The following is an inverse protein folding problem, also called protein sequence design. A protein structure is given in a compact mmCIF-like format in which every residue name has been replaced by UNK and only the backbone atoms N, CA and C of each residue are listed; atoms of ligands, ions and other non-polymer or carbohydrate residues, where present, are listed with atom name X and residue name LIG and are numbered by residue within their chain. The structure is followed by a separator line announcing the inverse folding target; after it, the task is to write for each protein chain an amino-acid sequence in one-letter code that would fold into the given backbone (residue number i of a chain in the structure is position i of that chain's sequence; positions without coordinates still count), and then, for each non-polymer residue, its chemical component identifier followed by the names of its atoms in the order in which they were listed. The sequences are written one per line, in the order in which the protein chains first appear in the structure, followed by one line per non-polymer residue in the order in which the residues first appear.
data_IF_599688937167
#
_entry.id   IF_599688937167
#
_cell.length_a   1.000
_cell.length_b   1.000
_cell.length_c   1.000
_cell.angle_alpha   90.00
_cell.angle_beta   90.00
_cell.angle_gamma   90.00
#
_symmetry.space_group_name_H-M   'P 1'
#
loop_
_entity.id
_entity.type
_entity.pdbx_description
1 polymer ?
#
# COMPACT_ATOMS: atom_id res chain seq x y z
N UNK A 1 -7.53 -24.32 10.99
CA UNK A 1 -7.58 -23.38 10.14
C UNK A 1 -6.49 -22.70 9.72
N UNK A 2 -5.77 -22.65 8.81
CA UNK A 2 -4.79 -21.66 8.05
C UNK A 2 -5.35 -20.49 7.78
N UNK A 3 -4.88 -19.27 8.72
CA UNK A 3 -4.94 -18.27 8.52
C UNK A 3 -4.24 -17.39 7.77
N UNK A 4 -5.20 -16.30 6.81
CA UNK A 4 -4.38 -15.97 5.74
C UNK A 4 -2.74 -15.33 5.66
N UNK A 5 -1.73 -15.27 4.76
CA UNK A 5 -0.48 -14.83 5.27
C UNK A 5 0.07 -13.59 5.76
N UNK A 6 -0.41 -13.33 6.98
CA UNK A 6 0.37 -11.60 7.83
C UNK A 6 2.13 -11.95 7.80
N UNK A 7 2.72 -10.94 6.80
CA UNK A 7 3.92 -11.05 7.05
C UNK A 7 4.37 -10.15 7.89
N UNK A 8 5.77 -10.45 8.71
CA UNK A 8 6.16 -9.20 9.49
C UNK A 8 7.58 -8.85 9.40
N UNK A 9 7.94 -8.01 9.82
CA UNK A 9 9.32 -6.92 9.04
C UNK A 9 9.56 -6.09 10.50
N UNK A 10 10.90 -6.56 10.74
CA UNK A 10 11.67 -5.65 12.11
C UNK A 10 12.27 -4.45 11.29
N UNK A 11 12.39 -2.95 11.78
CA UNK A 11 12.42 -1.82 11.38
C UNK A 11 12.78 -0.72 12.91
N UNK A 12 14.31 -0.43 12.98
CA UNK A 12 14.08 0.73 13.56
C UNK A 12 14.14 0.12 15.86
N UNK A 13 14.21 -1.18 15.89
CA UNK A 13 13.28 -1.19 16.94
C UNK A 13 11.63 -1.87 17.66
N UNK A 14 11.30 -1.69 16.51
CA UNK A 14 9.54 -2.08 16.19
C UNK A 14 9.47 -3.25 15.22
N UNK A 15 8.41 -3.46 15.65
CA UNK A 15 7.96 -4.66 14.15
C UNK A 15 6.70 -4.03 13.63
N UNK A 16 6.66 -3.82 12.17
CA UNK A 16 5.67 -3.65 11.30
C UNK A 16 5.04 -5.38 10.75
N UNK A 17 3.79 -4.90 10.67
CA UNK A 17 3.03 -6.32 10.24
C UNK A 17 1.73 -5.86 9.48
N UNK A 18 1.43 -6.67 8.45
CA UNK A 18 0.11 -6.37 7.50
C UNK A 18 -0.47 -8.04 7.25
N UNK A 19 -1.63 -7.97 7.58
CA UNK A 19 -2.88 -9.07 6.97
C UNK A 19 -3.50 -8.41 5.71
N UNK A 20 -3.32 -9.34 4.66
CA UNK A 20 -4.38 -9.28 3.37
C UNK A 20 -5.49 -8.64 3.19
N UNK A 21 -6.05 -9.27 4.61
CA UNK A 21 -7.36 -8.65 4.97
C UNK A 21 -7.83 -7.16 5.35
N UNK A 22 -6.26 -6.41 5.64
CA UNK A 22 -6.40 -5.17 5.67
C UNK A 22 -6.33 -4.11 4.59
N UNK A 23 -6.15 -5.07 3.21
CA UNK A 23 -6.09 -4.20 2.11
C UNK A 23 -7.10 -5.13 0.95
N UNK A 24 -8.07 -5.57 1.10
CA UNK A 24 -9.57 -5.97 1.19
C UNK A 24 -9.70 -7.05 0.96
N UNK A 25 -8.28 -7.97 1.32
CA UNK A 25 -8.78 -9.44 1.80
C UNK A 25 -9.35 -10.14 0.19
N UNK A 26 -10.46 -11.16 0.52
CA UNK A 26 -11.24 -12.06 -0.48
C UNK A 26 -11.98 -10.78 -1.29
N UNK A 27 -11.73 -9.35 -0.71
CA UNK A 27 -13.10 -8.78 -1.55
C UNK A 27 -12.05 -7.71 -2.02
N UNK A 28 -10.85 -8.05 -2.40
CA UNK A 28 -9.55 -7.04 -2.68
C UNK A 28 -10.34 -7.55 -4.75
N UNK A 29 -10.43 -6.55 -5.90
CA UNK A 29 -10.21 -6.65 -6.99
C UNK A 29 -9.31 -6.48 -7.48
N UNK A 30 -8.82 -6.67 -8.73
CA UNK A 30 -8.13 -6.86 -10.06
C UNK A 30 -7.95 -5.38 -9.91
N UNK A 31 -7.43 -3.89 -11.14
CA UNK A 31 -7.70 -2.57 -11.12
C UNK A 31 -6.41 -2.54 -11.50
N UNK A 32 -7.13 -1.48 -12.88
CA UNK A 32 -5.45 -1.06 -13.95
C UNK A 32 -5.11 -0.12 -13.03
N UNK A 33 -3.99 0.64 -13.06
CA UNK A 33 -3.35 1.74 -13.22
C UNK A 33 -4.55 2.86 -12.86
N UNK A 34 -5.15 3.26 -13.77
CA UNK A 34 -5.73 4.39 -13.73
C UNK A 34 -7.21 4.28 -12.81
N UNK A 35 -7.79 3.56 -12.86
CA UNK A 35 -8.76 2.39 -11.65
C UNK A 35 -8.13 3.06 -9.94
N UNK A 36 -7.21 2.36 -9.89
CA UNK A 36 -6.22 2.87 -8.84
C UNK A 36 -5.85 4.30 -8.48
N UNK A 37 -5.80 5.33 -9.61
CA UNK A 37 -5.45 6.29 -9.61
C UNK A 37 -7.04 7.34 -8.87
N UNK A 38 -7.60 6.91 -10.04
CA UNK A 38 -9.28 7.43 -9.65
C UNK A 38 -9.74 7.05 -8.16
N UNK A 39 -9.46 5.75 -7.96
CA UNK A 39 -9.34 5.75 -6.63
C UNK A 39 -8.82 6.00 -5.40
N UNK A 40 -7.33 6.32 -5.64
CA UNK A 40 -6.57 7.78 -4.52
C UNK A 40 -7.20 8.73 -4.53
N UNK A 41 -7.47 9.15 -5.66
CA UNK A 41 -7.95 11.00 -5.73
C UNK A 41 -9.75 10.83 -5.10
N UNK A 42 -10.22 10.13 -4.58
CA UNK A 42 -11.68 9.92 -4.21
C UNK A 42 -11.40 9.81 -2.37
N UNK A 43 -10.23 8.63 -2.22
CA UNK A 43 -10.12 8.53 -0.67
C UNK A 43 -9.73 9.94 -0.14
N UNK A 44 -9.89 9.74 1.30
CA UNK A 44 -9.18 11.11 2.07
C UNK A 44 -8.15 10.71 2.56
N UNK A 45 -8.07 9.09 3.44
CA UNK A 45 -6.61 8.64 3.49
C UNK A 45 -6.70 7.37 3.07
N UNK A 46 -5.13 7.13 2.11
CA UNK A 46 -4.97 5.44 1.29
C UNK A 46 -3.60 4.99 1.93
N UNK A 47 -3.75 4.37 2.45
CA UNK A 47 -2.39 3.29 2.91
C UNK A 47 -2.53 2.06 1.62
N UNK A 48 -1.15 2.59 1.15
CA UNK A 48 -0.30 1.77 -0.48
C UNK A 48 0.11 0.70 0.27
N UNK A 49 0.60 -0.33 -0.32
CA UNK A 49 1.42 -1.39 -0.08
C UNK A 49 1.59 -2.00 -1.61
N UNK A 50 2.58 -2.72 -1.72
CA UNK A 50 3.57 -3.23 -2.77
C UNK A 50 3.74 -2.30 -3.72
N UNK A 51 5.22 -3.13 -4.71
CA UNK A 51 5.48 -2.17 -5.65
C UNK A 51 5.37 -1.60 -6.80
N UNK A 52 4.02 -2.36 -7.18
CA UNK A 52 3.37 -2.15 -8.24
C UNK A 52 2.05 -0.89 -7.85
N UNK A 53 1.48 -1.17 -7.21
CA UNK A 53 0.85 -0.08 -6.06
C UNK A 53 1.30 0.93 -5.94
N UNK A 54 2.32 1.10 -5.08
CA UNK A 54 2.96 2.45 -4.72
C UNK A 54 3.53 3.20 -6.34
N UNK A 55 4.34 2.22 -7.05
CA UNK A 55 4.81 2.56 -8.06
C UNK A 55 3.58 3.72 -9.00
N UNK A 56 2.35 3.29 -9.56
CA UNK A 56 1.31 3.75 -9.93
C UNK A 56 0.88 5.31 -9.28
N UNK A 57 1.10 4.72 -7.69
CA UNK A 57 1.14 6.51 -7.52
C UNK A 57 2.20 7.90 -7.33
N UNK A 58 3.07 7.22 -7.36
CA UNK A 58 4.38 7.99 -7.78
C UNK A 58 4.28 8.64 -8.98
N UNK A 59 4.14 7.69 -10.40
CA UNK A 59 3.74 7.72 -11.58
C UNK A 59 2.76 9.20 -11.58
N UNK A 60 1.60 8.70 -10.87
CA UNK A 60 0.51 9.74 -10.78
C UNK A 60 1.01 10.89 -10.15
N UNK A 61 1.92 11.07 -9.67
CA UNK A 61 2.30 12.31 -8.57
C UNK A 61 1.38 12.38 -7.71
N UNK A 62 0.69 11.56 -7.40
CA UNK A 62 0.05 11.49 -5.58
C UNK A 62 1.03 11.33 -4.80
N UNK A 63 1.71 10.63 -4.82
CA UNK A 63 2.81 10.06 -4.03
C UNK A 63 4.25 10.85 -4.37
N UNK A 64 4.70 11.31 -3.35
CA UNK A 64 6.66 11.63 -3.44
C UNK A 64 7.35 10.48 -3.34
N UNK A 65 8.02 10.25 -4.22
CA UNK A 65 8.93 8.94 -3.88
C UNK A 65 10.14 9.20 -2.95
N UNK A 66 10.33 10.40 -2.36
CA UNK A 66 11.27 10.37 -1.15
C UNK A 66 9.98 10.10 0.41
N UNK A 67 9.61 10.53 0.13
CA UNK A 67 8.56 9.47 1.47
C UNK A 67 8.51 7.98 1.36
N UNK A 68 8.52 7.26 0.48
CA UNK A 68 8.39 5.81 -0.15
C UNK A 68 9.03 5.07 1.14
N UNK A 69 8.30 4.53 1.72
CA UNK A 69 9.13 3.56 3.29
C UNK A 69 9.19 2.12 2.42
N UNK A 70 10.70 1.89 2.12
CA UNK A 70 11.07 0.32 1.55
C UNK A 70 11.22 -0.91 2.80
N UNK A 71 10.51 -1.77 2.75
CA UNK A 71 11.10 -2.99 3.93
C UNK A 71 11.19 -3.92 2.63
N UNK A 72 12.20 -4.39 2.59
CA UNK A 72 13.39 -5.82 2.10
C UNK A 72 12.57 -6.18 0.57
N UNK A 73 11.15 -6.95 0.69
CA UNK A 73 10.42 -7.24 -0.31
C UNK A 73 9.13 -6.29 -1.08
N UNK A 74 8.54 -5.59 0.02
CA UNK A 74 7.42 -4.47 0.02
C UNK A 74 7.89 -2.91 -0.62
N UNK A 75 7.18 -1.89 -0.97
CA UNK A 75 7.28 -1.06 -0.70
C UNK A 75 5.69 -0.44 0.38
N UNK A 76 6.24 0.73 0.97
CA UNK A 76 4.49 1.01 1.18
C UNK A 76 4.59 2.79 1.48
N UNK A 77 3.56 3.34 0.95
CA UNK A 77 3.24 4.92 0.96
C UNK A 77 1.66 5.16 2.09
N UNK A 78 1.53 6.55 2.14
CA UNK A 78 0.55 6.73 3.24
C UNK A 78 -0.15 8.49 2.17
N UNK A 79 -1.08 8.45 2.03
CA UNK A 79 -1.30 9.59 0.78
C UNK A 79 -2.84 10.09 2.19
N UNK A 80 -2.69 11.29 2.50
CA UNK A 80 -3.72 11.93 3.29
C UNK A 80 -4.08 13.43 2.36
N UNK A 81 -5.45 13.46 2.39
CA UNK A 81 -5.69 14.96 1.58
C UNK A 81 -6.35 15.35 3.00
N UNK A 82 -5.91 16.73 2.53
CA UNK A 82 -6.20 17.80 3.74
C UNK A 82 -6.87 18.87 2.98
#
# INVERSE_FOLDING_TARGET
MPAGSGRRYGYGGGVIGWREEFYGGDDAVEATAEEVVAGLQRAQVANIVGTEAVGVAVDAGLVDEETVLEFEETRHAQLLWL
#
